data_IF_004128312851
#
_entry.id   IF_004128312851
#
_cell.length_a   1.000
_cell.length_b   1.000
_cell.length_c   1.000
_cell.angle_alpha   90.00
_cell.angle_beta   90.00
_cell.angle_gamma   90.00
#
_symmetry.space_group_name_H-M   'P 1'
#
loop_
_entity.id
_entity.type
_entity.pdbx_description
1 polymer ?
#
# COMPACT_ATOMS: atom_id res chain seq x y z
N UNK A 1 -18.35 -21.93 -6.99
CA UNK A 1 -17.19 -21.01 -8.02
C UNK A 1 -17.84 -20.40 -8.96
N UNK A 2 -18.26 -20.10 -9.26
CA UNK A 2 -19.52 -18.11 -10.00
C UNK A 2 -19.01 -16.87 -9.80
N UNK A 3 -18.81 -16.47 -8.30
CA UNK A 3 -18.46 -15.07 -8.15
C UNK A 3 -17.41 -14.41 -8.16
N UNK A 4 -16.38 -15.22 -9.24
CA UNK A 4 -14.89 -14.63 -9.51
C UNK A 4 -14.74 -14.17 -10.36
N UNK A 5 -15.68 -13.76 -11.70
CA UNK A 5 -15.69 -13.16 -13.02
C UNK A 5 -16.13 -11.74 -12.94
N UNK A 6 -16.80 -10.78 -11.95
CA UNK A 6 -17.19 -9.75 -11.54
C UNK A 6 -16.40 -8.97 -11.45
N UNK A 7 -14.55 -9.27 -11.04
CA UNK A 7 -13.89 -8.35 -10.82
C UNK A 7 -13.52 -7.38 -11.51
N UNK A 8 -13.33 -7.81 -12.77
CA UNK A 8 -13.03 -7.46 -13.63
C UNK A 8 -13.33 -5.98 -15.02
N UNK A 9 -13.45 -5.05 -14.40
CA UNK A 9 -13.47 -3.33 -14.84
C UNK A 9 -13.35 -2.60 -13.79
N UNK A 10 -12.36 -3.06 -12.63
CA UNK A 10 -12.06 -1.75 -12.01
C UNK A 10 -10.94 -0.40 -12.79
N UNK A 11 -11.35 0.65 -12.87
CA UNK A 11 -10.37 1.26 -13.76
C UNK A 11 -8.60 1.60 -13.12
N UNK A 12 -8.04 1.61 -14.09
CA UNK A 12 -6.26 1.12 -13.50
C UNK A 12 -5.54 2.12 -12.37
N UNK A 13 -6.70 3.70 -12.43
CA UNK A 13 -6.63 4.49 -11.23
C UNK A 13 -7.12 3.90 -10.47
N UNK A 14 -8.18 3.46 -10.00
CA UNK A 14 -8.84 2.72 -8.68
C UNK A 14 -8.07 1.83 -8.82
N UNK A 15 -7.46 0.84 -9.07
CA UNK A 15 -6.52 -0.03 -8.46
C UNK A 15 -5.31 0.45 -8.19
N UNK A 16 -4.90 1.76 -8.65
CA UNK A 16 -3.61 2.19 -8.04
C UNK A 16 -4.04 2.90 -7.23
N UNK A 17 -5.35 3.31 -6.49
CA UNK A 17 -5.42 4.36 -5.56
C UNK A 17 -5.80 3.60 -4.35
N UNK A 18 -6.58 1.64 -4.58
CA UNK A 18 -6.32 0.65 -3.78
C UNK A 18 -5.24 0.61 -3.09
N UNK A 19 -4.17 0.22 -4.03
CA UNK A 19 -2.78 -0.09 -3.75
C UNK A 19 -1.93 1.17 -2.68
N UNK A 20 -2.50 2.17 -3.21
CA UNK A 20 -1.51 3.32 -2.32
C UNK A 20 -2.40 3.38 -0.64
N UNK A 21 -3.67 3.49 -1.01
CA UNK A 21 -4.31 3.17 0.47
C UNK A 21 -4.14 1.78 1.38
N UNK A 22 -3.75 0.69 1.13
CA UNK A 22 -2.99 -0.35 1.21
C UNK A 22 -1.70 -0.02 1.90
N UNK A 23 -0.93 0.30 1.04
CA UNK A 23 0.87 0.83 1.81
C UNK A 23 0.62 1.75 2.60
N UNK A 24 -0.30 2.87 3.04
CA UNK A 24 -0.72 3.43 4.10
C UNK A 24 -0.82 3.31 5.05
N UNK A 25 -2.24 2.22 4.97
CA UNK A 25 -2.59 1.48 6.16
C UNK A 25 -1.58 0.68 6.53
N UNK A 26 -0.71 0.03 6.02
CA UNK A 26 0.15 -0.40 6.58
C UNK A 26 1.39 -0.04 7.41
N UNK A 27 1.66 0.72 6.80
CA UNK A 27 2.55 2.18 7.60
C UNK A 27 1.87 2.53 8.95
N UNK A 28 0.60 3.13 8.62
CA UNK A 28 0.17 3.38 9.65
C UNK A 28 0.01 2.21 11.00
N UNK A 29 -0.60 1.40 11.02
CA UNK A 29 -0.73 -0.42 11.39
C UNK A 29 0.88 -0.71 12.23
N UNK A 30 1.47 -0.07 11.51
CA UNK A 30 3.14 -0.97 11.97
C UNK A 30 3.33 0.14 12.99
N UNK A 31 3.08 1.24 13.51
CA UNK A 31 3.56 2.34 14.33
C UNK A 31 2.41 2.58 15.55
N UNK A 32 1.42 2.18 15.12
CA UNK A 32 -0.01 2.71 16.17
C UNK A 32 -0.45 1.84 16.91
N UNK A 33 0.83 0.48 16.63
CA UNK A 33 0.35 -0.74 17.56
C UNK A 33 1.24 -0.98 18.65
N UNK A 34 0.74 -0.67 19.99
CA UNK A 34 1.61 -0.34 20.70
C UNK A 34 1.81 -1.77 21.84
N UNK A 35 1.26 -2.28 21.07
CA UNK A 35 1.39 -4.15 21.68
C UNK A 35 2.92 -4.62 21.41
N UNK A 36 3.38 -3.87 19.93
CA UNK A 36 4.47 -4.07 19.36
C UNK A 36 6.05 -3.76 19.75
N UNK A 37 7.26 -4.59 19.23
CA UNK A 37 8.32 -4.11 20.01
C UNK A 37 8.82 -3.22 18.66
N UNK A 38 9.33 -2.37 19.04
CA UNK A 38 9.83 -0.53 18.66
C UNK A 38 10.74 -0.85 17.22
N UNK A 39 11.61 -2.42 17.99
CA UNK A 39 12.59 -2.37 15.86
C UNK A 39 11.80 -3.28 14.81
N UNK A 40 10.38 -3.93 15.53
CA UNK A 40 9.52 -4.90 14.92
C UNK A 40 8.67 -3.28 13.85
N UNK A 41 7.98 -2.39 14.87
CA UNK A 41 7.22 -1.47 14.50
C UNK A 41 8.11 -0.20 13.65
N UNK A 42 9.59 -0.18 13.51
CA UNK A 42 10.12 0.48 12.41
C UNK A 42 10.77 -0.29 11.23
N UNK A 43 10.81 -1.84 11.26
CA UNK A 43 11.20 -2.61 10.54
C UNK A 43 10.29 -2.26 9.60
N UNK A 44 8.72 -2.76 10.24
CA UNK A 44 7.31 -2.83 8.82
C UNK A 44 7.17 -1.33 7.99
N UNK A 45 7.10 -0.59 9.16
CA UNK A 45 7.15 0.57 8.55
C UNK A 45 8.03 1.27 7.53
N UNK A 46 9.14 1.34 7.81
CA UNK A 46 10.36 1.31 6.67
C UNK A 46 10.42 0.22 5.55
N UNK A 47 9.53 -0.81 5.46
CA UNK A 47 9.25 -1.88 4.29
C UNK A 47 8.02 -1.10 3.74
N UNK A 48 7.06 -0.93 4.14
CA UNK A 48 6.01 -0.10 3.62
C UNK A 48 6.56 1.59 3.15
N UNK A 49 7.38 2.09 3.36
CA UNK A 49 7.70 3.33 2.68
C UNK A 49 9.18 2.94 1.73
N UNK A 50 9.18 1.82 1.46
CA UNK A 50 10.07 1.08 0.75
C UNK A 50 8.95 1.19 -0.73
N UNK A 51 7.97 0.50 -0.15
CA UNK A 51 6.69 0.18 -1.19
C UNK A 51 5.86 1.69 -1.73
N UNK A 52 6.03 2.66 -0.66
CA UNK A 52 5.66 3.90 -1.27
C UNK A 52 6.33 4.65 -2.11
N UNK A 53 7.90 4.75 -1.93
CA UNK A 53 8.63 5.09 -3.13
C UNK A 53 8.47 4.58 -4.42
N UNK A 54 8.99 3.11 -4.22
CA UNK A 54 8.75 2.47 -5.17
C UNK A 54 7.28 2.77 -6.33
N UNK A 55 5.76 2.62 -5.31
CA UNK A 55 4.71 3.20 -6.38
C UNK A 55 4.89 4.87 -7.30
N UNK A 56 5.47 5.67 -5.84
CA UNK A 56 5.51 7.00 -6.66
C UNK A 56 5.95 7.18 -8.18
N UNK A 57 7.56 6.40 -7.57
CA UNK A 57 8.47 6.43 -9.30
C UNK A 57 8.30 5.46 -10.09
N UNK A 58 6.95 4.84 -9.64
CA UNK A 58 6.68 3.90 -11.00
C UNK A 58 5.06 4.68 -12.09
N UNK A 59 4.76 5.96 -10.84
CA UNK A 59 3.86 6.87 -11.43
C UNK A 59 4.45 8.24 -12.00
N UNK A 60 6.00 8.39 -11.70
CA UNK A 60 6.71 9.84 -12.13
C UNK A 60 6.10 10.14 -13.54
N UNK A 61 6.76 9.28 -14.33
CA UNK A 61 5.94 9.30 -15.65
C UNK A 61 4.98 10.27 -15.64
N UNK A 62 3.82 10.11 -15.45
CA UNK A 62 2.46 10.46 -15.39
C UNK A 62 1.59 11.59 -14.23
N UNK A 63 2.43 11.72 -13.50
CA UNK A 63 2.43 12.97 -12.04
C UNK A 63 2.95 13.86 -11.90
N UNK A 64 4.11 14.01 -13.15
CA UNK A 64 4.97 15.04 -12.62
C UNK A 64 5.96 14.92 -11.83
#
# INVERSE_FOLDING_TARGET
MLEQRAAQTESVGETLRGIAREIIAEARAAITDEARSDAVAVHDYRKAMKRWRALLRLLEPDLG
#
